data_IF_208305622178
#
_entry.id   IF_208305622178
#
_cell.length_a   1.000
_cell.length_b   1.000
_cell.length_c   1.000
_cell.angle_alpha   90.00
_cell.angle_beta   90.00
_cell.angle_gamma   90.00
#
_symmetry.space_group_name_H-M   'P 1'
#
loop_
_entity.id
_entity.type
_entity.pdbx_description
1 polymer ?
#
# COMPACT_ATOMS: atom_id res chain seq x y z
N UNK A 1 17.30 0.78 -5.16
CA UNK A 1 16.30 0.94 -6.16
C UNK A 1 15.00 1.43 -5.03
N UNK A 2 14.46 2.16 -5.53
CA UNK A 2 13.10 2.81 -5.00
C UNK A 2 11.86 1.79 -4.65
N UNK A 3 11.87 1.31 -3.34
CA UNK A 3 11.14 0.41 -3.23
C UNK A 3 9.91 1.37 -2.21
N UNK A 4 8.29 0.68 -2.50
CA UNK A 4 7.34 1.42 -1.74
C UNK A 4 6.65 0.70 -0.78
N UNK A 5 6.17 0.93 0.30
CA UNK A 5 5.49 0.17 1.43
C UNK A 5 3.92 0.11 0.67
N UNK A 6 3.35 -1.26 0.66
CA UNK A 6 2.06 -0.87 0.67
C UNK A 6 1.11 -1.01 1.77
N UNK A 7 0.38 -0.27 1.75
CA UNK A 7 -0.27 0.05 3.73
C UNK A 7 -1.63 -0.06 3.18
N UNK A 8 -2.40 -0.85 4.52
CA UNK A 8 -4.00 -0.74 4.81
C UNK A 8 -4.44 0.09 5.86
N UNK A 9 -5.55 0.39 5.92
CA UNK A 9 -5.62 1.28 6.72
C UNK A 9 -6.72 -0.13 8.04
N UNK A 10 -6.30 -0.50 9.58
CA UNK A 10 -7.14 -1.42 10.37
C UNK A 10 -8.19 -0.53 10.74
N UNK A 11 -8.90 -0.98 11.49
CA UNK A 11 -9.88 -0.77 12.07
C UNK A 11 -9.77 0.42 13.49
N UNK A 12 -8.70 0.69 13.55
CA UNK A 12 -8.60 1.77 14.92
C UNK A 12 -7.56 2.80 14.12
N UNK A 13 -8.13 2.99 12.77
CA UNK A 13 -7.13 4.19 12.00
C UNK A 13 -5.82 3.95 11.77
N UNK A 14 -4.77 2.89 12.28
CA UNK A 14 -3.58 2.93 12.21
C UNK A 14 -3.37 2.71 10.65
N UNK A 15 -2.03 2.65 9.82
CA UNK A 15 -1.83 2.09 8.54
C UNK A 15 -0.52 1.24 9.27
N UNK A 16 -1.37 -0.06 8.54
CA UNK A 16 0.01 -1.44 8.61
C UNK A 16 0.72 -1.18 7.55
N UNK A 17 2.29 -1.87 7.24
CA UNK A 17 2.75 -2.21 6.05
C UNK A 17 2.25 -3.48 6.20
N UNK A 18 1.93 -4.06 4.98
CA UNK A 18 1.82 -5.53 4.69
C UNK A 18 3.05 -6.18 3.39
N UNK A 19 3.40 -5.07 2.75
CA UNK A 19 4.24 -5.72 1.85
C UNK A 19 5.26 -4.71 1.03
N UNK A 20 6.52 -4.51 0.39
CA UNK A 20 7.38 -3.96 0.02
C UNK A 20 7.37 -4.29 -1.67
N UNK A 21 7.37 -3.57 -2.06
CA UNK A 21 7.22 -3.62 -3.78
C UNK A 21 8.10 -2.47 -4.62
N UNK A 22 8.61 -2.63 -5.37
CA UNK A 22 9.51 -1.80 -6.45
C UNK A 22 8.68 -0.95 -6.95
N UNK A 23 9.36 0.57 -6.90
CA UNK A 23 8.24 1.91 -7.33
C UNK A 23 8.36 1.72 -8.42
N UNK A 24 7.37 0.70 -8.86
CA UNK A 24 6.98 0.80 -10.54
C UNK A 24 5.34 0.71 -10.95
N UNK A 25 4.58 1.15 -11.59
CA UNK A 25 3.11 1.44 -11.29
C UNK A 25 2.29 0.15 -11.37
N UNK A 26 2.82 -0.54 -12.47
CA UNK A 26 1.94 -2.20 -12.21
C UNK A 26 2.54 -2.96 -11.19
N UNK A 27 3.37 -3.04 -10.44
CA UNK A 27 3.84 -3.81 -9.03
C UNK A 27 2.64 -2.70 -8.24
N UNK A 28 2.54 -1.82 -7.92
CA UNK A 28 2.19 -1.12 -6.72
C UNK A 28 0.51 -1.19 -7.10
N UNK A 29 -0.11 -0.96 -8.27
CA UNK A 29 -1.65 -1.36 -8.58
C UNK A 29 -1.86 -2.83 -8.33
N UNK A 30 -0.97 -3.81 -8.65
CA UNK A 30 -1.03 -5.53 -8.40
C UNK A 30 -1.39 -5.71 -6.98
N UNK A 31 -0.12 -4.98 -6.62
CA UNK A 31 0.02 -5.25 -4.95
C UNK A 31 -1.06 -4.39 -4.24
N UNK A 32 -1.85 -3.17 -4.43
CA UNK A 32 -2.97 -2.50 -3.49
C UNK A 32 -4.04 -3.52 -3.98
N UNK A 33 -3.96 -3.87 -5.16
CA UNK A 33 -5.46 -4.49 -5.24
C UNK A 33 -5.44 -5.83 -4.83
N UNK A 34 -4.46 -6.75 -4.34
CA UNK A 34 -4.28 -8.06 -3.73
C UNK A 34 -4.40 -8.08 -2.31
N UNK A 35 -4.06 -6.49 -1.97
CA UNK A 35 -4.37 -6.26 0.03
C UNK A 35 -5.76 -5.79 -0.24
N UNK A 36 -6.17 -4.80 -1.00
CA UNK A 36 -7.62 -5.04 -1.17
C UNK A 36 -8.66 -5.83 -0.80
N UNK A 37 -8.40 -7.17 -1.79
CA UNK A 37 -9.42 -8.03 -1.55
C UNK A 37 -9.22 -8.92 -0.26
N UNK A 38 -7.72 -8.71 0.07
CA UNK A 38 -7.34 -9.22 1.41
C UNK A 38 -8.29 -8.46 2.77
N UNK A 39 -8.41 -6.89 2.20
CA UNK A 39 -8.88 -6.34 3.74
C UNK A 39 -10.34 -5.95 3.05
N UNK A 40 -10.71 -6.25 3.08
CA UNK A 40 -12.26 -5.73 2.65
C UNK A 40 -12.75 -4.14 3.24
N UNK A 41 -13.36 -3.56 2.80
CA UNK A 41 -13.49 -2.34 3.64
C UNK A 41 -12.40 -1.17 3.95
N UNK A 42 -11.06 -1.71 3.91
CA UNK A 42 -10.00 -0.99 4.91
C UNK A 42 -9.84 0.01 3.24
N UNK A 43 -9.12 1.18 3.84
CA UNK A 43 -8.48 1.95 2.83
C UNK A 43 -7.24 1.22 2.67
N UNK A 44 -6.49 1.54 1.46
CA UNK A 44 -4.95 0.80 1.20
C UNK A 44 -3.91 2.09 0.33
N UNK A 45 -2.65 2.00 0.72
CA UNK A 45 -1.78 3.21 -0.17
C UNK A 45 -0.53 2.68 -0.29
N UNK A 46 0.20 3.28 -0.81
CA UNK A 46 1.51 2.74 -0.97
C UNK A 46 2.15 4.49 -0.69
N UNK A 47 3.44 3.91 -0.43
CA UNK A 47 4.14 5.28 0.74
C UNK A 47 5.32 5.19 0.27
N UNK A 48 6.28 5.77 0.21
CA UNK A 48 7.52 6.00 -0.07
C UNK A 48 8.47 5.52 0.75
N UNK A 49 9.54 5.30 0.42
CA UNK A 49 10.81 5.52 2.04
C UNK A 49 10.75 6.59 2.87
N UNK A 50 10.50 7.93 2.03
CA UNK A 50 10.28 9.20 2.61
C UNK A 50 8.94 9.75 3.27
N UNK A 51 7.92 8.33 3.63
CA UNK A 51 6.99 8.91 4.07
C UNK A 51 6.18 8.95 3.39
N UNK A 52 6.23 9.53 1.39
CA UNK A 52 5.05 10.22 1.04
C UNK A 52 4.05 8.78 0.28
N UNK A 53 2.78 9.61 0.45
CA UNK A 53 1.88 8.71 -0.03
C UNK A 53 2.17 8.80 -1.66
N UNK A 54 2.46 7.81 -2.48
CA UNK A 54 2.57 7.92 -4.03
C UNK A 54 1.45 6.99 -4.64
N UNK A 55 0.81 6.77 -3.72
CA UNK A 55 -0.64 6.07 -4.73
C UNK A 55 -1.88 6.03 -3.66
N UNK A 56 -2.76 5.53 -3.69
CA UNK A 56 -4.07 5.32 -3.24
C UNK A 56 -5.11 4.80 -3.80
N UNK A 57 -5.83 3.71 -3.43
CA UNK A 57 -6.71 3.25 -4.16
C UNK A 57 -8.18 3.74 -3.25
#
# INVERSE_FOLDING_TARGET
MDQVNIQYQNKTGSWATVMVVQNLSPNIVNAMRSVAQANPGCRVRAVDQSGRVVDIL
#
